data_IF_915552176851
#
_entry.id   IF_915552176851
#
_cell.length_a   1.000
_cell.length_b   1.000
_cell.length_c   1.000
_cell.angle_alpha   90.00
_cell.angle_beta   90.00
_cell.angle_gamma   90.00
#
_symmetry.space_group_name_H-M   'P 1'
#
loop_
_entity.id
_entity.type
_entity.pdbx_description
1 polymer ?
#
# COMPACT_ATOMS: atom_id res chain seq x y z
N UNK A 1 10.59 21.53 5.26
CA UNK A 1 9.49 20.33 5.23
C UNK A 1 10.31 18.64 5.28
N UNK A 2 9.62 18.03 6.08
CA UNK A 2 10.30 16.94 6.26
C UNK A 2 10.25 15.95 4.57
N UNK A 3 10.99 15.41 4.45
CA UNK A 3 11.24 14.37 3.22
C UNK A 3 12.19 12.99 3.50
N UNK A 4 11.64 12.23 2.36
CA UNK A 4 11.81 10.83 2.29
C UNK A 4 13.70 10.82 1.61
N UNK A 5 14.38 11.77 1.15
CA UNK A 5 15.79 11.46 1.04
C UNK A 5 16.61 11.00 1.53
N UNK A 6 17.04 9.88 0.97
CA UNK A 6 17.75 9.06 1.55
C UNK A 6 17.04 8.01 2.31
N UNK A 7 16.06 7.88 2.44
CA UNK A 7 14.87 6.55 2.83
C UNK A 7 14.76 5.51 2.18
N UNK A 8 15.14 4.26 3.21
CA UNK A 8 15.05 3.22 2.17
C UNK A 8 13.54 2.42 2.37
N UNK A 9 12.81 2.83 1.01
CA UNK A 9 11.29 2.20 1.14
C UNK A 9 10.89 0.59 0.73
N UNK A 10 10.63 0.02 1.16
CA UNK A 10 10.49 -1.52 0.75
C UNK A 10 8.85 -1.48 0.68
N UNK A 11 8.17 -1.77 -0.63
CA UNK A 11 7.02 -0.98 -1.50
C UNK A 11 6.72 -2.52 -1.87
N UNK A 12 5.31 -3.59 -1.41
CA UNK A 12 5.03 -4.70 -1.82
C UNK A 12 3.70 -4.40 -2.69
N UNK A 13 3.68 -4.93 -4.29
CA UNK A 13 2.96 -4.68 -5.17
C UNK A 13 3.25 -3.48 -5.82
N UNK A 14 4.25 -3.10 -6.11
CA UNK A 14 4.83 -1.37 -6.47
C UNK A 14 4.96 -1.70 -8.25
N UNK A 15 4.61 -3.27 -8.60
CA UNK A 15 4.66 -2.83 -10.17
C UNK A 15 3.89 -1.97 -10.94
N UNK A 16 2.32 -1.32 -10.62
CA UNK A 16 1.63 -0.82 -10.72
C UNK A 16 0.90 -0.16 -9.95
N UNK A 17 -0.60 1.10 -9.94
CA UNK A 17 -1.77 1.59 -9.29
C UNK A 17 -1.21 1.92 -7.84
N UNK A 18 -1.13 2.11 -6.94
CA UNK A 18 -0.82 3.02 -6.08
C UNK A 18 0.19 2.24 -5.31
N UNK A 19 0.86 1.39 -5.41
CA UNK A 19 2.09 1.31 -5.35
C UNK A 19 3.24 2.03 -5.93
N UNK A 20 3.08 1.51 -7.16
CA UNK A 20 3.71 2.78 -7.83
C UNK A 20 3.68 4.35 -7.75
N UNK A 21 2.69 4.90 -7.49
CA UNK A 21 2.47 5.62 -7.15
C UNK A 21 3.52 6.32 -6.23
N UNK A 22 3.32 5.61 -5.26
CA UNK A 22 3.98 5.63 -3.78
C UNK A 22 5.04 6.06 -3.89
N UNK A 23 6.24 5.02 -4.74
CA UNK A 23 7.11 4.35 -5.06
C UNK A 23 7.94 6.10 -5.87
N UNK A 24 6.84 6.86 -6.49
CA UNK A 24 7.37 7.77 -7.62
C UNK A 24 7.50 9.03 -7.04
N UNK A 25 6.10 8.94 -5.94
CA UNK A 25 6.09 10.16 -5.30
C UNK A 25 7.50 10.16 -4.00
N UNK A 26 7.81 9.25 -3.01
CA UNK A 26 9.03 8.97 -2.43
C UNK A 26 10.36 8.91 -3.38
N UNK A 27 10.23 8.76 -4.72
CA UNK A 27 11.68 9.27 -5.40
C UNK A 27 11.80 10.37 -5.74
N UNK A 28 10.98 11.59 -5.80
CA UNK A 28 10.69 13.02 -5.92
C UNK A 28 11.73 13.92 -5.00
N UNK A 29 11.26 13.04 -3.86
CA UNK A 29 12.24 13.61 -2.96
C UNK A 29 13.58 12.82 -2.74
N UNK A 30 14.22 11.93 -3.66
CA UNK A 30 15.41 11.39 -3.57
C UNK A 30 15.67 9.80 -2.75
N UNK A 31 14.66 9.38 -2.57
CA UNK A 31 14.09 8.01 -1.77
C UNK A 31 14.88 6.68 -2.27
N UNK A 32 15.33 6.03 -1.66
CA UNK A 32 15.93 4.38 -2.49
C UNK A 32 14.31 3.66 -1.97
N UNK A 33 13.82 3.06 -3.14
CA UNK A 33 12.76 2.22 -3.33
C UNK A 33 13.45 1.16 -3.85
N UNK A 34 12.93 0.12 -3.16
CA UNK A 34 12.82 -1.45 -3.08
C UNK A 34 11.43 -2.01 -4.06
N UNK A 35 11.14 -2.37 -5.21
CA UNK A 35 10.12 -2.53 -5.77
C UNK A 35 9.48 -3.63 -6.02
N UNK A 36 9.38 -4.27 -5.07
CA UNK A 36 9.05 -6.09 -4.79
C UNK A 36 7.25 -6.62 -5.25
N UNK A 37 7.45 -6.96 -6.58
CA UNK A 37 6.17 -7.57 -6.98
C UNK A 37 6.56 -8.90 -7.82
N UNK A 38 5.55 -9.57 -8.60
CA UNK A 38 5.58 -10.85 -9.07
C UNK A 38 6.12 -10.48 -10.55
N UNK A 39 5.39 -9.20 -11.36
CA UNK A 39 5.33 -8.66 -12.09
C UNK A 39 6.37 -8.39 -13.35
N UNK A 40 7.73 -9.27 -13.65
CA UNK A 40 8.94 -8.89 -14.01
C UNK A 40 8.92 -9.11 -15.12
N UNK A 41 7.86 -9.67 -15.88
CA UNK A 41 7.54 -9.43 -17.61
C UNK A 41 6.71 -8.87 -17.96
N UNK A 42 6.57 -7.80 -19.00
CA UNK A 42 5.54 -7.53 -19.30
C UNK A 42 3.92 -8.46 -19.77
N UNK A 43 3.01 -7.86 -19.49
CA UNK A 43 1.76 -8.74 -20.09
C UNK A 43 0.94 -7.66 -20.62
N UNK A 44 -0.06 -7.70 -21.60
CA UNK A 44 -0.67 -6.65 -22.53
C UNK A 44 -1.93 -6.23 -21.48
N UNK A 45 -2.28 -7.35 -20.79
CA UNK A 45 -3.42 -7.05 -19.77
C UNK A 45 -3.43 -6.31 -18.79
N UNK A 46 -2.01 -5.90 -18.28
CA UNK A 46 -1.48 -5.61 -16.63
C UNK A 46 -0.45 -4.93 -17.20
N UNK A 47 -0.31 -3.47 -17.21
CA UNK A 47 0.31 -3.01 -17.76
C UNK A 47 1.88 -2.70 -16.68
N UNK A 48 2.89 -2.64 -16.66
CA UNK A 48 3.69 -1.93 -15.53
C UNK A 48 4.51 -3.22 -14.63
N UNK A 49 5.91 -3.48 -14.88
CA UNK A 49 6.60 -4.32 -14.23
C UNK A 49 7.09 -3.69 -13.39
N UNK A 50 8.24 -4.89 -12.49
CA UNK A 50 9.03 -4.16 -11.49
C UNK A 50 10.25 -2.95 -12.16
N UNK A 51 10.75 -3.49 -13.25
CA UNK A 51 11.63 -3.00 -14.11
C UNK A 51 11.47 -1.44 -14.49
N UNK A 52 9.87 -1.24 -15.30
CA UNK A 52 9.94 -0.20 -15.93
C UNK A 52 9.55 0.51 -14.90
N UNK A 53 8.98 0.41 -13.82
CA UNK A 53 8.97 1.66 -12.36
C UNK A 53 9.83 1.45 -11.86
N UNK A 54 10.98 0.59 -11.93
CA UNK A 54 12.90 0.80 -11.66
C UNK A 54 13.18 2.05 -12.45
N UNK A 55 13.04 1.70 -14.20
CA UNK A 55 13.31 3.15 -14.97
C UNK A 55 12.56 4.25 -14.58
N UNK A 56 11.01 4.83 -13.76
CA UNK A 56 10.43 5.77 -13.80
C UNK A 56 10.85 6.17 -12.33
N UNK A 57 10.84 5.31 -11.13
CA UNK A 57 11.58 5.63 -10.02
C UNK A 57 12.92 6.82 -10.04
N UNK A 58 14.20 5.83 -11.11
CA UNK A 58 15.33 6.57 -11.51
C UNK A 58 15.12 8.13 -11.98
N UNK A 59 14.68 8.03 -12.99
CA UNK A 59 13.85 9.00 -13.75
C UNK A 59 13.15 10.21 -13.05
N UNK A 60 12.79 10.24 -11.84
CA UNK A 60 11.96 10.89 -11.11
C UNK A 60 12.66 11.44 -10.12
N UNK A 61 14.00 11.30 -9.65
CA UNK A 61 15.39 10.91 -8.97
C UNK A 61 15.73 10.18 -7.61
N UNK A 62 14.85 9.06 -7.62
CA UNK A 62 15.42 8.46 -6.63
C UNK A 62 16.36 7.38 -7.31
N UNK A 63 16.66 6.12 -6.20
CA UNK A 63 17.44 5.17 -6.17
C UNK A 63 16.45 3.69 -6.23
N UNK A 64 16.89 3.12 -7.07
CA UNK A 64 15.35 1.64 -7.48
C UNK A 64 16.13 0.53 -7.65
N UNK A 65 15.83 -0.64 -6.97
CA UNK A 65 16.11 -1.88 -6.68
C UNK A 65 14.78 -2.70 -7.03
N UNK A 66 14.46 -3.68 -7.95
CA UNK A 66 13.56 -4.67 -9.17
C UNK A 66 13.56 -6.15 -8.12
N UNK A 67 12.73 -6.06 -7.29
CA UNK A 67 12.84 -7.40 -6.74
C UNK A 67 11.43 -8.14 -7.67
N UNK A 68 11.88 -9.32 -7.93
CA UNK A 68 10.59 -10.57 -8.62
C UNK A 68 10.46 -10.86 -6.81
N UNK A 69 9.36 -11.15 -6.07
CA UNK A 69 8.96 -11.32 -4.99
C UNK A 69 7.70 -11.58 -4.99
N UNK A 70 7.17 -12.86 -5.12
CA UNK A 70 5.49 -13.50 -4.71
C UNK A 70 5.81 -13.20 -2.79
N UNK A 71 4.56 -12.26 -2.52
CA UNK A 71 4.63 -12.10 -0.85
C UNK A 71 4.30 -13.42 -0.13
N UNK A 72 3.62 -14.23 -1.16
CA UNK A 72 3.28 -15.72 -0.21
C UNK A 72 4.15 -16.53 -0.02
N UNK A 73 5.30 -16.62 -0.51
CA UNK A 73 6.42 -17.56 -0.32
C UNK A 73 7.53 -16.65 0.42
N UNK A 74 7.60 -17.36 1.69
CA UNK A 74 8.50 -17.29 2.63
C UNK A 74 9.81 -16.33 2.26
N UNK A 75 10.59 -17.38 1.36
CA UNK A 75 12.32 -17.64 0.89
C UNK A 75 12.29 -15.98 0.00
N UNK A 76 11.05 -16.45 -1.02
CA UNK A 76 10.98 -14.84 -1.77
C UNK A 76 11.20 -13.91 -0.84
N UNK A 77 10.22 -14.19 -0.23
CA UNK A 77 10.19 -12.47 1.11
C UNK A 77 11.59 -12.39 1.73
N UNK A 78 12.35 -13.36 1.80
CA UNK A 78 13.65 -13.09 3.15
C UNK A 78 14.23 -12.72 1.86
N UNK A 79 15.02 -13.06 0.88
CA UNK A 79 15.86 -12.39 -0.12
C UNK A 79 15.47 -11.27 -0.56
N UNK A 80 14.30 -11.10 -1.05
CA UNK A 80 14.31 -9.84 -1.29
C UNK A 80 14.40 -8.60 -0.14
N UNK A 81 14.11 -8.74 0.76
CA UNK A 81 14.29 -7.77 2.12
C UNK A 81 16.25 -8.05 2.08
N UNK A 82 17.19 -9.27 2.09
CA UNK A 82 18.30 -9.27 2.18
C UNK A 82 19.00 -8.56 1.40
N UNK A 83 18.09 -8.75 0.23
CA UNK A 83 18.71 -7.79 -1.16
C UNK A 83 18.65 -6.37 -1.09
N UNK A 84 17.48 -5.81 -0.23
CA UNK A 84 17.82 -4.33 0.11
C UNK A 84 18.07 -3.93 0.62
N UNK A 85 18.67 -4.66 1.89
CA UNK A 85 20.04 -4.10 3.03
C UNK A 85 20.81 -4.44 2.82
N UNK A 86 21.47 -5.33 1.19
CA UNK A 86 22.36 -5.34 0.59
C UNK A 86 23.02 -4.28 -0.07
N UNK A 87 21.95 -3.73 -0.72
CA UNK A 87 21.94 -2.48 -1.44
C UNK A 87 21.82 -0.85 -1.18
N UNK A 88 21.36 -0.93 -0.19
CA UNK A 88 20.24 0.24 0.29
C UNK A 88 21.27 0.47 1.53
N UNK A 89 21.60 -0.87 2.29
CA UNK A 89 22.27 -0.68 3.73
C UNK A 89 20.92 -0.50 5.30
N UNK A 90 19.92 -0.80 4.51
CA UNK A 90 18.87 -0.71 5.79
C UNK A 90 17.80 -0.47 4.88
N UNK A 91 16.60 -0.91 5.66
CA UNK A 91 14.75 -0.24 5.44
C UNK A 91 14.38 0.31 6.94
N UNK A 92 14.08 2.03 5.80
CA UNK A 92 13.36 2.98 6.89
C UNK A 92 11.93 2.39 7.01
N UNK A 93 11.07 2.20 5.77
CA UNK A 93 10.04 2.02 5.59
C UNK A 93 8.95 0.84 5.24
N UNK A 94 8.30 0.46 5.93
CA UNK A 94 7.67 -0.77 4.96
C UNK A 94 6.11 -0.31 4.39
N UNK A 95 5.33 -0.78 3.11
CA UNK A 95 4.74 -0.31 2.51
C UNK A 95 3.76 -1.58 2.16
N UNK A 96 3.27 -2.07 3.05
CA UNK A 96 2.31 -3.09 2.63
C UNK A 96 1.15 -2.61 1.83
N UNK A 97 1.49 -2.34 -0.10
CA UNK A 97 0.45 -2.45 -0.49
C UNK A 97 -0.10 -3.47 -1.42
N UNK A 98 0.76 -4.88 -1.39
CA UNK A 98 0.03 -6.31 -2.32
C UNK A 98 -1.07 -6.25 -1.84
N UNK A 99 -1.98 -6.31 -2.94
CA UNK A 99 -3.26 -6.80 -2.49
C UNK A 99 -4.00 -7.64 -3.51
N UNK A 100 -4.73 -8.77 -3.12
CA UNK A 100 -5.86 -10.16 -4.31
C UNK A 100 -7.02 -9.22 -3.91
N UNK A 101 -8.33 -9.34 -4.93
CA UNK A 101 -9.53 -9.21 -4.89
C UNK A 101 -10.34 -10.16 -5.49
N UNK A 102 -11.83 -10.25 -4.44
CA UNK A 102 -12.46 -10.97 -5.19
C UNK A 102 -13.66 -10.20 -4.54
N UNK A 103 -14.41 -9.47 -5.23
CA UNK A 103 -16.03 -9.14 -4.74
C UNK A 103 -17.27 -9.93 -4.89
N UNK A 104 -17.37 -10.96 -4.48
CA UNK A 104 -18.18 -12.05 -5.03
C UNK A 104 -18.60 -12.54 -3.04
N UNK A 105 -19.76 -13.02 -3.37
CA UNK A 105 -20.62 -13.71 -2.35
C UNK A 105 -19.90 -15.07 -2.14
N UNK A 106 -20.34 -15.44 -0.86
CA UNK A 106 -19.91 -17.13 -0.32
C UNK A 106 -19.45 -17.88 -1.33
N UNK A 107 -21.31 -18.52 -1.94
CA UNK A 107 -21.50 -19.44 -2.93
C UNK A 107 -20.50 -19.17 -3.88
N UNK A 108 -20.30 -17.58 -4.66
CA UNK A 108 -19.81 -17.91 -5.86
C UNK A 108 -18.00 -17.27 -5.58
N UNK A 109 -17.39 -17.61 -4.91
CA UNK A 109 -16.23 -17.48 -4.14
C UNK A 109 -15.35 -19.09 -3.98
N UNK A 110 -14.56 -19.45 -4.73
CA UNK A 110 -13.70 -20.13 -5.25
C UNK A 110 -12.78 -20.50 -3.90
N UNK A 111 -12.68 -21.91 -3.42
CA UNK A 111 -11.62 -21.52 -2.02
C UNK A 111 -10.54 -20.89 -2.63
N UNK A 112 -9.81 -21.13 -4.07
CA UNK A 112 -8.53 -20.81 -4.62
C UNK A 112 -8.63 -19.50 -4.35
N UNK A 113 -9.64 -18.42 -4.62
CA UNK A 113 -9.38 -17.52 -4.34
C UNK A 113 -9.71 -17.24 -3.17
N UNK A 114 -10.39 -17.60 -2.34
CA UNK A 114 -10.51 -17.34 -0.90
C UNK A 114 -9.02 -17.31 -0.33
N UNK A 115 -8.24 -18.73 -0.58
CA UNK A 115 -6.86 -18.73 -0.32
C UNK A 115 -6.08 -17.87 -0.48
N UNK A 116 -6.06 -17.20 -2.20
CA UNK A 116 -5.31 -16.26 -2.24
C UNK A 116 -5.40 -15.32 -1.92
N UNK A 117 -6.59 -14.40 -1.89
CA UNK A 117 -6.72 -13.14 -1.00
C UNK A 117 -5.89 -13.18 0.81
N UNK A 118 -6.69 -14.70 1.13
CA UNK A 118 -5.93 -14.97 2.67
C UNK A 118 -4.20 -14.71 2.41
N UNK A 119 -3.96 -15.34 1.75
CA UNK A 119 -2.24 -15.44 1.74
C UNK A 119 -1.80 -13.96 1.18
N UNK A 120 -2.13 -13.45 0.52
CA UNK A 120 -1.69 -12.23 -0.39
C UNK A 120 -1.70 -11.03 0.74
N UNK A 121 -2.93 -10.83 1.03
CA UNK A 121 -3.40 -9.32 2.01
C UNK A 121 -2.79 -9.48 3.61
N UNK A 122 -3.67 -10.78 4.40
CA UNK A 122 -3.32 -11.00 5.33
C UNK A 122 -1.88 -11.53 6.00
N UNK A 123 -1.86 -12.65 5.26
CA UNK A 123 -0.61 -13.41 5.76
C UNK A 123 0.92 -12.70 5.19
N UNK A 124 0.42 -12.64 3.88
CA UNK A 124 1.98 -11.41 3.21
C UNK A 124 1.89 -10.32 3.53
N UNK A 125 1.45 -9.74 4.29
CA UNK A 125 1.29 -8.30 4.97
C UNK A 125 2.13 -8.56 6.64
N UNK A 126 1.71 -9.33 7.27
CA UNK A 126 2.10 -10.11 8.13
C UNK A 126 3.61 -10.62 8.00
N UNK A 127 4.04 -11.63 6.70
CA UNK A 127 5.25 -12.27 6.41
C UNK A 127 6.35 -11.06 6.57
N UNK A 128 5.67 -9.62 5.34
CA UNK A 128 6.62 -8.40 4.90
C UNK A 128 6.55 -7.79 6.18
N UNK A 129 6.12 -7.59 7.08
CA UNK A 129 6.10 -6.91 8.58
C UNK A 129 7.36 -7.73 9.40
N UNK A 130 7.55 -8.99 9.86
CA UNK A 130 8.11 -10.17 10.32
C UNK A 130 9.50 -9.99 9.71
N UNK A 131 9.71 -9.72 8.10
CA UNK A 131 10.63 -10.08 7.85
C UNK A 131 11.54 -8.35 7.91
N UNK A 132 11.02 -7.11 7.72
CA UNK A 132 11.77 -6.02 7.78
C UNK A 132 11.54 -5.58 9.27
N UNK A 133 10.93 -5.88 10.05
CA UNK A 133 11.22 -5.72 11.49
C UNK A 133 13.03 -5.73 12.14
N UNK A 134 13.76 -6.53 12.13
CA UNK A 134 14.78 -6.49 12.45
C UNK A 134 15.73 -5.49 11.92
N UNK A 135 15.22 -4.57 10.74
CA UNK A 135 15.91 -3.80 10.06
C UNK A 135 15.17 -2.34 10.40
N UNK A 136 13.66 -2.14 10.50
CA UNK A 136 13.41 -1.00 10.99
C UNK A 136 13.32 -0.82 12.30
N UNK A 137 13.62 -1.28 12.73
CA UNK A 137 14.33 -1.26 14.49
C UNK A 137 15.50 -0.70 14.65
N UNK A 138 16.33 -0.46 13.61
CA UNK A 138 17.69 -0.05 13.59
C UNK A 138 17.34 1.19 12.91
N UNK A 139 16.09 1.52 12.32
CA UNK A 139 16.15 3.16 11.71
C UNK A 139 15.90 3.83 12.34
N UNK A 140 15.97 4.95 11.71
CA UNK A 140 15.85 6.62 12.32
C UNK A 140 14.56 6.80 11.91
N UNK A 141 13.62 6.80 12.80
CA UNK A 141 11.81 7.45 11.96
C UNK A 141 11.52 6.10 11.31
N UNK A 142 11.48 4.93 11.77
CA UNK A 142 10.81 4.07 10.99
C UNK A 142 9.67 3.64 10.99
N UNK A 143 8.99 3.48 9.98
CA UNK A 143 7.51 2.75 9.35
C UNK A 143 6.63 2.09 8.86
N UNK A 144 5.95 1.10 9.49
CA UNK A 144 5.12 0.19 8.43
C UNK A 144 3.61 1.06 8.02
N UNK A 145 3.93 1.60 6.58
CA UNK A 145 2.44 1.77 6.34
C UNK A 145 1.23 0.41 5.50
N UNK A 146 0.40 0.39 5.82
CA UNK A 146 -0.57 -0.94 5.28
C UNK A 146 -1.44 -0.21 4.78
N UNK A 147 -1.88 -0.46 3.10
CA UNK A 147 -3.03 -0.29 2.62
C UNK A 147 -4.33 -1.13 2.47
N UNK A 148 -4.97 -0.66 4.36
CA UNK A 148 -5.73 -1.39 4.45
C UNK A 148 -6.90 -0.32 5.49
N UNK A 149 -8.37 -0.79 5.81
CA UNK A 149 -9.37 -0.12 5.69
C UNK A 149 -9.53 -0.13 7.16
N UNK A 150 -9.94 1.09 7.70
CA UNK A 150 -10.20 0.98 9.34
C UNK A 150 -11.36 -0.35 9.46
N UNK A 151 -10.62 -1.07 10.49
CA UNK A 151 -11.82 -2.16 11.04
C UNK A 151 -13.66 -1.68 11.12
N UNK A 152 -14.05 -2.77 10.79
CA UNK A 152 -15.66 -2.66 10.99
C UNK A 152 -16.24 -4.00 10.98
N UNK A 153 -17.24 -4.00 11.92
CA UNK A 153 -18.41 -4.98 12.27
C UNK A 153 -19.39 -5.15 11.54
N UNK A 154 -19.45 -3.59 10.61
CA UNK A 154 -20.58 -3.14 10.29
C UNK A 154 -21.69 -4.67 9.07
N UNK A 155 -22.34 -5.03 9.37
CA UNK A 155 -22.96 -6.60 8.28
C UNK A 155 -22.76 -5.78 6.51
N UNK A 156 -23.09 -4.82 6.17
CA UNK A 156 -23.30 -4.57 5.07
C UNK A 156 -21.92 -4.40 4.34
N UNK A 157 -20.68 -4.39 5.19
CA UNK A 157 -19.16 -5.00 4.20
C UNK A 157 -18.61 -6.40 4.35
N UNK A 158 -19.25 -6.80 5.35
CA UNK A 158 -19.11 -8.19 5.05
C UNK A 158 -20.54 -9.15 4.25
N UNK A 159 -21.33 -9.06 4.22
CA UNK A 159 -22.47 -9.87 3.57
C UNK A 159 -22.34 -10.07 2.21
N UNK A 160 -21.52 -9.02 1.61
CA UNK A 160 -22.07 -8.60 -0.27
C UNK A 160 -20.43 -9.58 -0.46
N UNK A 161 -19.49 -10.04 0.31
CA UNK A 161 -17.89 -10.23 -0.01
C UNK A 161 -17.27 -10.60 1.29
N UNK A 162 -17.69 -11.49 1.51
CA UNK A 162 -17.12 -12.03 3.17
C UNK A 162 -15.89 -12.61 3.19
N UNK A 163 -15.34 -13.42 2.29
CA UNK A 163 -13.76 -13.86 1.74
C UNK A 163 -12.96 -12.83 1.98
N UNK A 164 -13.13 -11.36 1.02
CA UNK A 164 -12.48 -10.18 0.32
C UNK A 164 -12.44 -9.37 2.33
N UNK A 165 -14.09 -9.07 2.63
CA UNK A 165 -13.69 -8.32 4.00
C UNK A 165 -12.61 -8.95 5.11
N UNK A 166 -12.88 -10.58 5.15
CA UNK A 166 -11.95 -11.07 6.17
C UNK A 166 -10.61 -10.67 5.64
N UNK A 167 -10.29 -10.58 4.53
CA UNK A 167 -8.87 -10.78 3.94
C UNK A 167 -8.48 -8.82 4.50
N UNK A 168 -9.45 -8.27 3.98
CA UNK A 168 -8.74 -6.84 4.04
C UNK A 168 -8.84 -6.64 5.73
N UNK A 169 -10.13 -7.18 6.59
CA UNK A 169 -9.87 -6.71 8.30
C UNK A 169 -8.67 -7.66 8.65
N UNK A 170 -8.32 -8.75 8.29
CA UNK A 170 -7.00 -9.49 8.50
C UNK A 170 -5.60 -8.31 8.15
N UNK A 171 -5.33 -7.11 7.32
CA UNK A 171 -4.64 -6.16 6.96
C UNK A 171 -4.83 -5.37 8.24
N UNK A 172 -6.13 -4.94 8.64
CA UNK A 172 -6.45 -3.94 9.81
C UNK A 172 -5.84 -4.93 11.22
N UNK A 173 -5.90 -5.76 11.24
CA UNK A 173 -5.77 -6.37 12.66
C UNK A 173 -3.92 -6.89 12.58
N UNK A 174 -3.74 -7.02 11.72
CA UNK A 174 -2.18 -7.04 11.75
C UNK A 174 -1.33 -5.82 11.62
N UNK A 175 -2.02 -4.45 11.54
CA UNK A 175 -1.53 -3.35 11.21
C UNK A 175 -1.63 -2.64 12.97
N UNK A 176 -3.12 -2.84 13.71
CA UNK A 176 -3.40 -3.13 15.07
C UNK A 176 -2.18 -3.87 16.15
N UNK A 177 -2.20 -5.05 15.36
CA UNK A 177 -1.05 -5.55 16.28
C UNK A 177 0.29 -5.32 16.42
N UNK A 178 0.56 -5.14 15.16
CA UNK A 178 2.16 -4.56 15.20
C UNK A 178 2.24 -3.11 15.53
N UNK A 179 1.14 -2.22 15.52
CA UNK A 179 1.23 -1.22 16.59
C UNK A 179 1.34 -1.14 17.95
N UNK A 180 0.96 -2.28 18.86
CA UNK A 180 0.82 -2.31 20.05
C UNK A 180 1.84 -2.99 20.24
N UNK A 181 2.68 -3.86 19.53
CA UNK A 181 3.87 -4.34 20.36
C UNK A 181 5.09 -3.64 19.60
N UNK A 182 5.42 -2.65 18.64
CA UNK A 182 6.41 -2.09 18.02
C UNK A 182 6.28 -0.25 18.30
N UNK A 183 4.89 -0.22 18.46
CA UNK A 183 5.04 1.21 18.75
C UNK A 183 5.79 1.98 19.80
N UNK A 184 5.96 1.18 20.87
CA UNK A 184 6.82 1.32 22.36
C UNK A 184 8.18 1.13 21.75
N UNK A 185 8.46 0.42 20.78
CA UNK A 185 9.69 0.68 20.36
C UNK A 185 10.14 1.21 19.36
N UNK A 186 9.39 2.27 18.98
CA UNK A 186 9.39 3.57 18.38
C UNK A 186 9.07 3.61 16.69
N UNK A 187 8.46 2.13 16.74
CA UNK A 187 7.76 1.94 15.21
C UNK A 187 6.54 2.70 14.75
N UNK A 188 6.84 3.75 14.07
CA UNK A 188 5.34 3.93 13.53
C UNK A 188 4.08 3.51 12.51
N UNK A 189 3.47 2.02 13.15
CA UNK A 189 2.48 1.53 12.55
C UNK A 189 1.16 1.80 12.26
N UNK A 190 0.64 2.15 10.83
CA UNK A 190 -0.33 3.15 10.54
C UNK A 190 -1.18 1.97 9.68
N UNK A 191 -2.33 2.24 9.07
CA UNK A 191 -3.07 1.97 7.79
C UNK A 191 -3.71 2.95 7.42
N UNK A 192 -3.60 3.38 6.26
CA UNK A 192 -4.19 4.05 4.60
C UNK A 192 -5.36 3.57 4.28
N UNK A 193 -6.38 4.18 3.86
CA UNK A 193 -7.32 3.95 2.90
C UNK A 193 -8.00 4.75 2.19
N UNK A 194 -8.07 4.71 0.67
CA UNK A 194 -8.90 5.39 0.23
C UNK A 194 -10.20 6.14 0.26
N UNK A 195 -10.75 7.73 0.35
CA UNK A 195 -11.92 8.04 0.92
C UNK A 195 -12.88 7.03 -0.75
N UNK A 196 -12.35 7.12 -1.98
CA UNK A 196 -12.83 7.06 -3.32
C UNK A 196 -12.50 6.09 -3.79
N UNK A 197 -13.04 5.44 -4.59
CA UNK A 197 -12.54 4.24 -5.37
C UNK A 197 -10.85 5.26 -6.62
N UNK A 198 -10.03 4.28 -6.25
CA UNK A 198 -8.62 4.48 -7.59
C UNK A 198 -8.96 3.94 -8.76
N UNK A 199 -8.65 5.24 -9.59
CA UNK A 199 -8.54 4.31 -11.04
C UNK A 199 -6.72 3.56 -11.37
N UNK A 200 -7.45 2.45 -10.83
CA UNK A 200 -6.13 1.67 -11.27
C UNK A 200 -6.75 0.37 -11.81
N UNK A 201 -5.90 -0.55 -12.06
CA UNK A 201 -6.09 -1.81 -13.05
C UNK A 201 -7.17 -2.84 -12.34
N UNK A 202 -7.55 -3.03 -10.82
CA UNK A 202 -8.17 -3.20 -10.25
C UNK A 202 -9.69 -3.10 -10.45
N UNK A 203 -9.76 -1.70 -10.45
CA UNK A 203 -11.39 -1.45 -10.99
C UNK A 203 -11.80 -1.99 -11.65
N UNK A 204 -10.89 -2.62 -12.83
CA UNK A 204 -11.69 -4.14 -13.79
C UNK A 204 -12.33 -5.11 -12.77
N UNK A 205 -12.06 -5.35 -12.13
CA UNK A 205 -12.35 -6.11 -10.95
C UNK A 205 -13.86 -6.03 -10.16
N UNK A 206 -14.14 -4.97 -10.48
CA UNK A 206 -15.70 -4.45 -9.80
C UNK A 206 -16.65 -3.96 -11.27
N UNK A 207 -17.66 -5.03 -10.82
CA UNK A 207 -18.54 -4.43 -11.79
C UNK A 207 -19.05 -3.00 -11.82
N UNK A 208 -19.68 -2.36 -12.91
CA UNK A 208 -20.46 -1.06 -12.47
C UNK A 208 -19.52 0.24 -12.17
N UNK A 209 -18.40 0.10 -11.94
CA UNK A 209 -17.41 1.37 -11.87
C UNK A 209 -17.34 2.33 -13.07
N UNK A 210 -17.17 3.12 -13.24
CA UNK A 210 -16.25 3.81 -14.35
C UNK A 210 -15.22 4.86 -13.84
N UNK A 211 -14.12 4.51 -14.46
CA UNK A 211 -12.78 5.03 -14.10
C UNK A 211 -12.86 6.77 -13.73
N UNK A 212 -14.10 7.42 -15.12
CA UNK A 212 -13.93 8.96 -14.86
C UNK A 212 -14.49 9.40 -13.00
N UNK A 213 -15.58 8.02 -12.84
CA UNK A 213 -15.64 8.87 -10.89
C UNK A 213 -14.72 8.19 -10.04
N UNK A 214 -13.60 8.12 -10.54
CA UNK A 214 -12.42 7.42 -9.35
C UNK A 214 -11.68 8.41 -9.34
N UNK A 215 -10.59 8.24 -8.57
CA UNK A 215 -9.58 9.48 -8.42
C UNK A 215 -8.41 8.75 -8.73
N UNK A 216 -7.20 9.21 -9.09
CA UNK A 216 -6.38 9.28 -9.43
C UNK A 216 -5.43 8.24 -8.39
N UNK A 217 -4.44 7.55 -8.43
CA UNK A 217 -3.39 6.97 -7.68
C UNK A 217 -2.50 7.86 -6.50
N UNK A 218 -2.70 9.29 -6.88
CA UNK A 218 -1.68 9.88 -6.57
C UNK A 218 -2.33 10.65 -5.57
N UNK A 219 -3.36 10.65 -5.08
CA UNK A 219 -4.35 11.13 -3.71
C UNK A 219 -3.74 10.24 -2.89
N UNK A 220 -3.37 9.05 -2.89
CA UNK A 220 -2.85 8.12 -1.78
C UNK A 220 -1.23 8.04 -1.49
N UNK A 221 -1.12 8.66 -2.84
CA UNK A 221 0.99 8.80 -2.60
C UNK A 221 1.27 10.05 -1.66
N UNK A 222 0.27 11.02 -2.08
CA UNK A 222 0.54 12.46 -1.53
C UNK A 222 0.23 12.21 -0.07
N UNK A 223 -0.93 11.35 0.25
CA UNK A 223 -1.52 11.15 1.71
C UNK A 223 -0.48 10.16 2.30
N UNK A 224 -0.15 9.28 1.82
CA UNK A 224 1.25 8.12 2.01
C UNK A 224 2.04 8.70 2.45
N UNK A 225 2.69 10.20 1.69
CA UNK A 225 4.57 11.05 1.95
C UNK A 225 4.05 11.85 2.84
N UNK A 226 2.49 12.53 3.34
CA UNK A 226 2.22 13.03 4.45
C UNK A 226 2.65 12.42 5.81
N UNK A 227 2.03 11.47 5.47
CA UNK A 227 1.76 10.22 6.57
C UNK A 227 3.80 10.33 6.90
N UNK A 228 4.41 9.34 6.01
CA UNK A 228 5.72 9.36 6.09
C UNK A 228 6.66 10.20 6.65
N UNK A 229 6.11 11.54 6.22
CA UNK A 229 7.13 12.47 6.69
C UNK A 229 6.40 13.42 8.32
N UNK A 230 5.83 13.00 8.32
CA UNK A 230 5.38 13.59 9.59
C UNK A 230 6.21 13.33 10.89
N UNK A 231 6.62 14.25 11.98
CA UNK A 231 7.07 14.11 12.72
C UNK A 231 7.05 13.07 13.79
N UNK A 232 7.72 12.14 14.32
CA UNK A 232 7.46 10.76 14.88
C UNK A 232 6.65 10.91 16.04
N UNK A 233 5.68 9.98 15.81
CA UNK A 233 4.55 10.02 16.66
C UNK A 233 3.06 10.62 16.05
N UNK A 234 3.19 11.50 15.10
CA UNK A 234 1.98 12.07 15.07
C UNK A 234 0.81 11.28 14.63
N UNK A 235 1.41 10.42 13.92
CA UNK A 235 0.72 8.97 13.66
C UNK A 235 1.21 7.84 13.83
N UNK A 236 0.14 7.00 15.01
CA UNK A 236 1.21 6.12 15.67
C UNK A 236 -0.57 5.31 15.84
N UNK A 237 -0.39 4.09 15.28
CA UNK A 237 -1.47 3.02 15.90
C UNK A 237 -3.09 3.65 14.75
N UNK A 238 -3.17 4.31 14.20
CA UNK A 238 -4.26 4.75 13.80
C UNK A 238 -4.36 4.37 11.96
N UNK A 239 -6.24 4.55 11.58
CA UNK A 239 -6.51 4.08 10.45
C UNK A 239 -6.81 5.23 10.02
N UNK A 240 -6.16 5.55 8.83
CA UNK A 240 -6.21 6.88 8.13
C UNK A 240 -6.54 6.64 6.77
N UNK A 241 -7.45 8.27 6.53
CA UNK A 241 -8.41 8.17 5.55
C UNK A 241 -7.36 9.63 4.56
N UNK A 242 -6.94 8.98 3.30
CA UNK A 242 -6.57 9.75 2.08
C UNK A 242 -6.64 11.59 2.49
N UNK A 243 -8.40 11.64 2.15
CA UNK A 243 -8.64 13.07 2.62
C UNK A 243 -8.25 13.81 3.70
N UNK A 244 -8.65 13.17 4.83
CA UNK A 244 -8.68 13.89 5.89
C UNK A 244 -7.12 13.85 6.37
N UNK A 245 -6.04 13.11 6.04
CA UNK A 245 -4.69 12.94 5.84
C UNK A 245 -4.12 14.39 5.15
N UNK A 246 -4.38 14.56 4.20
CA UNK A 246 -4.10 15.47 2.66
C UNK A 246 -4.43 16.99 3.33
N UNK A 247 -5.97 16.85 3.61
CA UNK A 247 -6.54 17.88 4.67
C UNK A 247 -6.18 18.46 5.87
N UNK A 248 -5.64 17.85 6.96
CA UNK A 248 -4.43 18.03 8.08
C UNK A 248 -3.31 18.38 7.54
N UNK A 249 -2.62 18.22 6.86
CA UNK A 249 -1.84 18.64 5.46
C UNK A 249 -1.64 19.93 4.73
N UNK A 250 -3.29 20.40 4.67
CA UNK A 250 -3.08 22.12 4.49
C UNK A 250 -3.51 21.96 2.69
N UNK A 251 -3.59 20.39 2.49
CA UNK A 251 -4.51 20.67 1.02
C UNK A 251 -5.70 20.63 0.91
N UNK A 252 -6.24 21.84 0.38
CA UNK A 252 -7.38 22.28 0.17
C UNK A 252 -8.31 21.64 -0.92
N UNK A 253 -7.33 21.69 -2.49
CA UNK A 253 -8.13 21.51 -3.35
C UNK A 253 -7.67 19.70 -3.64
N UNK A 254 -8.93 19.52 -3.49
CA UNK A 254 -8.75 17.76 -3.67
C UNK A 254 -9.44 17.13 -5.28
N UNK A 255 -9.88 18.17 -6.12
CA UNK A 255 -9.96 18.13 -7.19
C UNK A 255 -9.71 17.54 -8.40
N UNK A 256 -8.15 17.82 -8.45
CA UNK A 256 -7.18 17.78 -8.90
C UNK A 256 -6.62 16.42 -9.00
N UNK A 257 -7.22 15.53 -8.12
CA UNK A 257 -7.13 14.01 -8.25
C UNK A 257 -8.25 13.12 -8.85
N UNK A 258 -9.62 13.93 -9.02
CA UNK A 258 -10.11 13.14 -9.60
C UNK A 258 -9.98 12.79 -11.43
N UNK A 259 -10.44 11.77 -11.59
CA UNK A 259 -10.16 11.47 -13.29
C UNK A 259 -10.87 12.22 -14.32
N UNK A 260 -12.03 12.65 -13.43
CA UNK A 260 -12.99 13.63 -13.96
C UNK A 260 -13.23 14.42 -13.19
N UNK A 261 -13.00 15.78 -12.85
CA UNK A 261 -13.89 16.74 -12.10
C UNK A 261 -15.44 16.91 -11.76
N UNK A 262 -15.61 16.86 -12.93
CA UNK A 262 -17.63 16.88 -13.57
C UNK A 262 -18.35 16.06 -13.34
N UNK A 263 -17.44 14.71 -12.58
CA UNK A 263 -18.51 13.17 -12.46
C UNK A 263 -18.69 13.31 -10.79
N UNK A 264 -19.79 13.12 -10.28
CA UNK A 264 -19.40 12.49 -8.75
C UNK A 264 -18.81 11.51 -8.75
N UNK A 265 -17.94 11.41 -7.64
CA UNK A 265 -17.37 10.75 -7.29
C UNK A 265 -17.87 9.62 -6.36
N UNK A 266 -17.05 7.89 -6.89
CA UNK A 266 -17.71 6.92 -6.19
C UNK A 266 -16.88 6.55 -4.77
N UNK A 267 -17.87 6.12 -3.67
CA UNK A 267 -16.86 6.01 -2.23
C UNK A 267 -16.36 4.51 -2.48
N UNK A 268 -15.04 4.16 -1.89
CA UNK A 268 -14.62 3.35 -1.74
C UNK A 268 -15.50 2.34 -0.53
N UNK A 269 -15.07 0.98 -0.37
CA UNK A 269 -15.76 0.09 0.44
C UNK A 269 -15.09 0.33 2.19
N UNK A 270 -15.89 0.10 2.96
CA UNK A 270 -15.81 0.12 4.24
C UNK A 270 -15.70 1.59 4.71
N UNK A 271 -15.76 2.60 4.15
CA UNK A 271 -16.31 3.97 4.82
C UNK A 271 -17.66 4.25 4.68
N UNK A 272 -18.01 5.01 5.53
CA UNK A 272 -19.23 5.78 5.62
C UNK A 272 -19.50 6.70 4.61
#
# INVERSE_FOLDING_TARGET
MSTLAGKTLFITGASRGIGRAIALRAARDGANIAIAAKSAVANPKLPGTIHSVAFEVESAGGRALALKCDIREEDQVRAAVAATVEHFGGIDILVNNASAIWLRGTLDTPMKRFDLMQQVNSRGSFLCAQACLPHLLKAEDPHILTLAPPPSLEPRWWGPHTGYTLAKMGMSFVTLGLAAEFGPQGVAVNALWPRSIIATDAINMIPGVDAAQCRTPDIVADAAHAILTSAGGRYAGQFLVDEEVLRAAGVVELDRYAVDPTRPLLPDLFLD
#
